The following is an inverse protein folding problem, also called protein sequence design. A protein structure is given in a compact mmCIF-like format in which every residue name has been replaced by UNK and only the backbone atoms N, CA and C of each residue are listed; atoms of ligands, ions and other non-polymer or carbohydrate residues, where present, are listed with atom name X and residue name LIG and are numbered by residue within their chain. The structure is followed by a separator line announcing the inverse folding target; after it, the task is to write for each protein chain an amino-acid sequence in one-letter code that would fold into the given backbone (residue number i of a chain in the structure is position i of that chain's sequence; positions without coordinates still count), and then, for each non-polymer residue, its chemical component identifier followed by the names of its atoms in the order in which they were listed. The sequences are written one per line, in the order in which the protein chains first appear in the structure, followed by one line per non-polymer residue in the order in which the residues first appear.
data_IF_775538260301
#
_entry.id   IF_775538260301
#
_cell.length_a   1.000
_cell.length_b   1.000
_cell.length_c   1.000
_cell.angle_alpha   90.00
_cell.angle_beta   90.00
_cell.angle_gamma   90.00
#
_symmetry.space_group_name_H-M   'P 1'
#
loop_
_entity.id
_entity.type
_entity.pdbx_description
1 polymer ?
#
# COMPACT_ATOMS: atom_id res chain seq x y z
N UNK A 1 46.77 -72.80 32.05
CA UNK A 1 46.49 -72.83 30.47
C UNK A 1 45.65 -72.17 30.02
N UNK A 2 45.98 -71.64 29.02
CA UNK A 2 45.45 -70.42 27.72
C UNK A 2 44.87 -68.74 28.31
N UNK A 3 46.30 -68.10 28.16
CA UNK A 3 46.58 -67.20 26.99
C UNK A 3 45.06 -66.62 26.23
N UNK A 4 45.30 -64.67 26.43
CA UNK A 4 45.76 -64.20 25.90
C UNK A 4 45.07 -62.48 26.18
N UNK A 5 45.93 -61.38 26.09
CA UNK A 5 45.92 -60.02 25.61
C UNK A 5 45.04 -59.96 24.55
N UNK A 6 44.15 -58.90 24.05
CA UNK A 6 44.05 -57.72 22.95
C UNK A 6 42.76 -57.28 22.93
N UNK A 7 42.12 -55.67 22.47
CA UNK A 7 42.73 -55.24 22.41
C UNK A 7 42.47 -53.54 23.24
N UNK A 8 42.89 -52.35 23.08
CA UNK A 8 42.87 -51.16 23.90
C UNK A 8 42.38 -50.58 22.39
N UNK A 9 40.83 -50.30 22.13
CA UNK A 9 40.67 -49.79 20.49
C UNK A 9 39.22 -49.61 20.52
N UNK A 10 38.66 -48.83 21.32
CA UNK A 10 36.98 -48.34 21.46
C UNK A 10 37.18 -46.70 22.07
N UNK A 11 38.04 -46.11 21.96
CA UNK A 11 37.82 -44.65 22.82
C UNK A 11 38.75 -43.74 21.44
N UNK A 12 38.38 -44.41 20.15
CA UNK A 12 39.39 -43.35 19.16
C UNK A 12 38.63 -43.21 17.86
N UNK A 13 37.47 -43.33 17.65
CA UNK A 13 36.75 -43.22 16.30
C UNK A 13 35.63 -43.20 16.24
N UNK A 14 35.44 -41.49 17.19
CA UNK A 14 34.60 -40.40 16.99
C UNK A 14 35.02 -38.49 16.92
N UNK A 15 36.33 -38.55 15.63
CA UNK A 15 36.42 -37.56 15.45
C UNK A 15 37.13 -37.67 14.24
N UNK A 16 36.09 -37.19 13.28
CA UNK A 16 36.47 -36.68 11.80
C UNK A 16 34.71 -36.62 11.34
N UNK A 17 33.66 -36.13 11.79
CA UNK A 17 32.65 -35.37 11.00
C UNK A 17 33.18 -34.23 10.57
N UNK A 18 33.40 -34.31 9.22
CA UNK A 18 33.89 -33.16 8.98
C UNK A 18 32.76 -31.72 9.09
N UNK A 19 33.21 -30.43 9.79
CA UNK A 19 32.38 -29.25 9.89
C UNK A 19 32.35 -28.73 8.48
N UNK A 20 31.07 -29.23 7.88
CA UNK A 20 30.54 -28.57 6.71
C UNK A 20 30.09 -27.22 7.25
N UNK A 21 30.88 -25.87 7.12
CA UNK A 21 30.13 -25.03 7.66
C UNK A 21 29.71 -24.68 6.21
N UNK A 22 28.30 -24.85 6.74
CA UNK A 22 27.04 -24.24 5.63
C UNK A 22 27.50 -22.58 6.19
N UNK A 23 27.87 -22.51 4.58
CA UNK A 23 27.46 -20.30 4.57
C UNK A 23 26.00 -20.70 3.93
N UNK A 24 25.25 -20.53 4.94
CA UNK A 24 23.62 -20.24 5.11
C UNK A 24 23.61 -18.58 4.36
N UNK A 25 24.72 -17.89 4.60
CA UNK A 25 24.43 -16.39 4.31
C UNK A 25 25.12 -15.70 2.99
N UNK A 26 24.66 -16.33 2.00
CA UNK A 26 24.49 -15.45 0.67
C UNK A 26 23.42 -15.46 0.02
N UNK A 27 22.09 -15.99 0.75
CA UNK A 27 21.51 -14.87 0.10
C UNK A 27 21.57 -13.39 0.19
N UNK A 28 21.74 -12.99 -1.07
CA UNK A 28 21.88 -11.32 -0.72
C UNK A 28 20.07 -10.68 -0.80
N UNK A 29 20.26 -10.26 0.07
CA UNK A 29 18.68 -10.11 0.78
C UNK A 29 18.17 -8.38 -0.01
N UNK A 30 17.74 -8.97 -0.49
CA UNK A 30 17.02 -8.08 -1.63
C UNK A 30 15.73 -7.43 -1.05
N UNK A 31 16.26 -7.17 0.48
CA UNK A 31 15.22 -6.30 1.12
C UNK A 31 14.88 -4.74 0.81
N UNK A 32 14.70 -4.66 -0.66
CA UNK A 32 14.28 -3.37 -1.27
C UNK A 32 12.86 -2.84 -0.29
N UNK A 33 13.60 -2.18 0.80
CA UNK A 33 12.61 -1.53 1.48
C UNK A 33 12.32 -0.68 0.95
N UNK A 34 10.63 0.02 2.16
CA UNK A 34 9.81 1.24 1.15
C UNK A 34 11.00 2.29 0.75
N UNK A 35 10.62 2.91 -0.68
CA UNK A 35 11.88 3.99 -1.03
C UNK A 35 10.67 5.18 -0.25
N UNK A 36 11.78 6.31 -0.62
CA UNK A 36 11.05 7.51 0.24
C UNK A 36 9.51 8.04 -0.08
N UNK A 37 9.27 8.11 -1.47
CA UNK A 37 7.75 7.98 -1.63
C UNK A 37 6.67 7.27 -1.35
N UNK A 38 7.17 5.91 -1.16
CA UNK A 38 6.30 4.69 -0.72
C UNK A 38 6.35 4.74 1.02
N UNK A 39 7.25 5.39 1.43
CA UNK A 39 7.38 5.77 3.13
C UNK A 39 6.14 6.80 3.42
N UNK A 40 6.37 8.21 2.41
CA UNK A 40 5.84 9.05 2.55
C UNK A 40 4.42 8.91 2.57
N UNK A 41 3.66 7.85 1.52
CA UNK A 41 2.50 7.41 1.40
C UNK A 41 2.39 6.64 2.70
N UNK A 42 2.47 5.73 3.04
CA UNK A 42 2.35 5.36 4.23
C UNK A 42 2.32 5.82 5.08
N UNK A 43 2.91 6.81 5.61
CA UNK A 43 3.04 7.71 6.54
C UNK A 43 1.38 9.15 6.74
N UNK A 44 1.36 9.31 5.54
CA UNK A 44 -0.02 10.36 5.16
C UNK A 44 -0.91 9.54 5.52
N UNK A 45 -1.19 8.04 5.16
CA UNK A 45 -2.30 7.26 5.05
C UNK A 45 -2.56 7.19 6.52
N UNK A 46 -1.57 6.78 7.40
CA UNK A 46 -1.44 6.50 8.62
C UNK A 46 -2.29 7.68 9.82
N UNK A 47 -1.67 8.44 9.16
CA UNK A 47 -2.20 9.76 10.04
C UNK A 47 -3.24 10.07 9.80
N UNK A 48 -3.67 10.46 8.94
CA UNK A 48 -5.06 10.87 7.94
C UNK A 48 -6.32 10.07 8.28
N UNK A 49 -5.58 8.65 8.57
CA UNK A 49 -6.93 7.66 9.53
C UNK A 49 -6.63 7.33 10.89
N UNK A 50 -5.68 8.15 11.62
CA UNK A 50 -5.84 8.69 13.15
C UNK A 50 -5.82 9.72 13.26
N UNK A 51 -6.01 10.32 12.31
CA UNK A 51 -6.57 11.87 12.68
C UNK A 51 -5.89 13.15 13.35
N UNK A 52 -4.24 12.65 13.11
CA UNK A 52 -2.97 13.01 13.81
C UNK A 52 -3.14 14.46 12.36
N UNK A 53 -3.65 15.57 12.48
CA UNK A 53 -3.58 16.98 11.59
C UNK A 53 -1.88 17.23 11.93
N UNK A 54 -1.30 17.49 13.01
CA UNK A 54 0.03 18.08 13.11
C UNK A 54 0.73 17.11 12.27
N UNK A 55 0.99 15.86 13.10
CA UNK A 55 2.01 14.76 12.14
C UNK A 55 1.19 14.78 10.67
N UNK A 56 0.29 14.95 10.39
CA UNK A 56 0.21 14.49 9.04
C UNK A 56 0.13 16.06 7.87
N UNK A 57 0.04 16.96 8.90
CA UNK A 57 0.81 18.54 8.01
C UNK A 57 2.52 18.60 7.92
N UNK A 58 3.05 17.96 8.33
CA UNK A 58 5.01 17.35 8.65
C UNK A 58 4.57 16.53 7.47
N UNK A 59 4.05 15.42 7.39
CA UNK A 59 4.54 14.52 6.32
C UNK A 59 3.99 14.62 4.89
N UNK A 60 2.89 15.99 5.46
CA UNK A 60 2.59 16.04 3.77
C UNK A 60 3.69 17.05 3.14
N UNK A 61 3.70 17.68 3.74
CA UNK A 61 5.55 18.88 3.39
C UNK A 61 6.63 18.01 3.05
N UNK A 62 6.83 16.49 3.50
CA UNK A 62 7.65 15.63 3.42
C UNK A 62 7.60 14.75 2.24
N UNK A 63 6.74 15.27 2.05
CA UNK A 63 5.59 13.94 0.84
C UNK A 63 6.06 14.49 -0.51
N UNK A 64 5.89 15.74 -0.35
CA UNK A 64 6.21 16.89 -1.73
C UNK A 64 7.79 16.92 -1.86
N UNK A 65 8.44 17.22 -0.92
CA UNK A 65 10.03 17.15 -0.69
C UNK A 65 10.67 15.67 -1.51
N UNK A 66 9.66 14.61 -0.77
CA UNK A 66 10.31 13.12 -1.46
C UNK A 66 9.91 12.99 -2.96
N UNK A 67 9.57 13.60 -3.61
CA UNK A 67 8.90 13.44 -4.90
C UNK A 67 7.41 13.65 -5.03
N UNK A 68 6.67 13.09 -4.13
CA UNK A 68 5.29 12.94 -4.69
C UNK A 68 4.11 14.10 -4.88
N UNK A 69 3.79 14.28 -5.75
CA UNK A 69 2.88 15.38 -6.55
C UNK A 69 1.95 15.65 -5.86
N UNK A 70 1.65 17.13 -6.58
CA UNK A 70 0.54 17.26 -5.75
C UNK A 70 -0.82 16.53 -5.96
N UNK A 71 -1.47 15.84 -7.33
CA UNK A 71 -2.30 14.92 -7.52
C UNK A 71 -2.47 13.71 -6.99
N UNK A 72 -0.99 13.08 -6.82
CA UNK A 72 -0.63 11.79 -6.01
C UNK A 72 -1.36 12.22 -4.76
N UNK A 73 -0.78 13.49 -3.74
CA UNK A 73 -1.54 13.43 -2.44
C UNK A 73 -2.72 13.42 -2.28
N UNK A 74 -3.24 14.33 -3.18
CA UNK A 74 -5.53 14.50 -3.48
C UNK A 74 -5.72 13.05 -3.60
N UNK A 75 -5.10 12.28 -4.63
CA UNK A 75 -5.90 11.09 -4.57
C UNK A 75 -5.20 10.03 -3.37
N UNK A 76 -4.53 10.08 -2.90
CA UNK A 76 -4.20 9.48 -1.25
C UNK A 76 -5.42 9.69 -0.29
N UNK A 77 -5.29 11.61 -0.34
CA UNK A 77 -6.69 11.85 0.61
C UNK A 77 -7.87 11.37 0.01
N UNK A 78 -8.34 11.12 -0.95
CA UNK A 78 -9.55 11.16 -1.49
C UNK A 78 -9.46 9.34 -0.95
N UNK A 79 -8.82 8.76 -1.53
CA UNK A 79 -9.36 7.36 -1.28
C UNK A 79 -9.12 6.66 -0.05
N UNK A 80 -8.54 7.54 0.48
CA UNK A 80 -9.18 6.95 2.37
C UNK A 80 -10.36 7.26 2.83
N UNK A 81 -11.57 8.19 2.53
CA UNK A 81 -12.78 8.27 2.91
C UNK A 81 -13.76 7.24 2.82
N UNK A 82 -13.39 5.91 2.18
CA UNK A 82 -13.50 4.72 1.88
C UNK A 82 -13.16 3.97 2.89
N UNK A 83 -12.21 4.22 3.44
CA UNK A 83 -11.76 3.30 4.63
C UNK A 83 -11.62 3.50 5.72
N UNK A 84 -11.45 5.26 6.28
CA UNK A 84 -11.44 5.93 7.62
C UNK A 84 -12.43 6.95 7.64
N UNK A 85 -13.19 7.31 6.21
CA UNK A 85 -14.80 8.29 6.79
C UNK A 85 -14.48 9.47 5.87
N UNK A 86 -16.16 10.41 5.22
CA UNK A 86 -15.29 11.30 4.92
C UNK A 86 -15.01 12.10 5.83
N UNK A 87 -15.07 12.16 7.61
CA UNK A 87 -14.53 13.33 8.03
C UNK A 87 -13.24 13.63 8.20
N UNK A 88 -12.07 12.11 8.16
CA UNK A 88 -11.09 12.14 8.46
C UNK A 88 -10.33 12.62 7.20
N UNK A 89 -11.31 12.30 5.60
CA UNK A 89 -10.35 12.31 4.65
C UNK A 89 -11.00 13.95 4.60
N UNK A 90 -11.63 15.09 4.72
CA UNK A 90 -11.67 15.56 4.41
C UNK A 90 -11.17 16.87 5.08
N UNK A 91 -10.68 16.33 5.94
CA UNK A 91 -9.95 17.21 7.42
C UNK A 91 -8.72 16.81 6.62
N UNK A 92 -7.87 15.89 6.29
CA UNK A 92 -7.07 15.69 5.62
C UNK A 92 -6.14 16.62 3.86
N UNK A 93 -7.75 16.84 3.60
CA UNK A 93 -7.70 17.34 2.32
C UNK A 93 -7.18 18.98 2.86
N UNK A 94 -8.36 19.37 3.66
CA UNK A 94 -7.99 20.66 4.20
C UNK A 94 -6.62 20.78 4.87
N UNK A 95 -5.97 20.15 5.78
CA UNK A 95 -4.70 19.91 5.89
C UNK A 95 -3.46 20.34 5.07
N UNK A 96 -4.01 19.12 4.33
CA UNK A 96 -2.71 19.69 2.50
C UNK A 96 -3.20 20.72 2.07
N UNK A 97 -4.51 21.61 1.58
CA UNK A 97 -4.70 22.75 0.99
C UNK A 97 -3.40 24.08 2.34
N UNK A 98 -3.81 23.62 3.43
CA UNK A 98 -2.95 24.48 4.09
C UNK A 98 -1.17 24.79 3.70
N UNK A 99 -0.89 23.25 3.44
CA UNK A 99 0.44 23.35 3.14
C UNK A 99 0.84 23.42 1.67
N UNK A 100 0.10 23.31 1.11
CA UNK A 100 0.42 23.96 -0.24
C UNK A 100 0.48 25.65 -0.75
N UNK A 101 -1.05 26.34 0.21
CA UNK A 101 -0.53 27.79 0.68
C UNK A 101 0.67 28.14 1.33
N UNK A 102 0.88 27.77 2.07
CA UNK A 102 2.37 28.00 3.12
C UNK A 102 3.20 27.62 2.08
N UNK A 103 3.82 26.25 1.50
CA UNK A 103 4.32 26.36 0.19
C UNK A 103 4.35 27.55 -1.04
N UNK A 104 3.36 27.77 -1.29
CA UNK A 104 3.31 28.94 -2.44
C UNK A 104 3.86 30.46 -1.46
N UNK A 105 3.40 30.46 -0.62
CA UNK A 105 3.69 31.98 0.63
C UNK A 105 5.34 31.99 0.61
N UNK A 106 5.93 30.62 0.49
CA UNK A 106 7.19 30.46 0.15
C UNK A 106 7.98 30.64 -0.94
N UNK A 107 7.19 31.39 -1.63
CA UNK A 107 7.68 30.95 -3.68
C UNK A 107 8.43 29.62 -4.11
N UNK A 108 7.51 28.24 -2.86
CA UNK A 108 7.73 26.78 -3.51
C UNK A 108 6.41 26.60 -4.59
N UNK A 109 7.34 25.92 -5.82
CA UNK A 109 6.03 25.69 -6.72
C UNK A 109 6.10 24.40 -6.96
N UNK A 110 4.86 23.13 -6.18
CA UNK A 110 4.68 22.05 -6.40
C UNK A 110 4.81 21.01 -7.28
N UNK A 111 5.06 20.49 -7.99
CA UNK A 111 4.79 19.59 -9.30
C UNK A 111 3.14 19.02 -9.74
N UNK A 112 2.45 19.17 -10.03
CA UNK A 112 1.07 18.95 -9.98
C UNK A 112 0.95 17.35 -10.62
N UNK A 113 1.90 16.95 -11.11
CA UNK A 113 1.70 15.34 -11.49
C UNK A 113 0.47 14.82 -12.52
N UNK A 114 0.20 13.79 -12.73
CA UNK A 114 -0.78 13.49 -13.37
C UNK A 114 -1.97 13.85 -13.33
N UNK A 115 -3.14 14.30 -14.28
CA UNK A 115 -3.89 14.95 -14.23
C UNK A 115 -4.93 14.09 -13.66
N UNK A 116 -6.38 14.30 -12.73
CA UNK A 116 -7.24 13.97 -12.05
C UNK A 116 -7.93 14.14 -13.20
N UNK A 117 -8.83 13.00 -13.56
CA UNK A 117 -10.09 12.76 -14.59
C UNK A 117 -10.95 12.58 -13.96
N UNK A 118 -12.18 13.52 -14.25
CA UNK A 118 -13.44 13.49 -13.55
C UNK A 118 -13.95 12.81 -14.83
N UNK A 119 -14.81 11.23 -14.97
CA UNK A 119 -16.00 10.64 -16.15
C UNK A 119 -17.07 11.63 -16.02
N UNK A 120 -17.25 12.16 -17.31
CA UNK A 120 -18.13 13.13 -17.99
C UNK A 120 -19.00 12.41 -18.08
N UNK A 121 -19.04 10.75 -18.26
CA UNK A 121 -20.49 9.97 -18.61
C UNK A 121 -20.18 9.21 -17.63
N UNK A 122 -21.89 8.44 -16.96
CA UNK A 122 -21.74 7.96 -15.78
C UNK A 122 -22.41 6.31 -16.33
N UNK A 123 -22.22 6.32 -17.45
CA UNK A 123 -22.68 5.10 -18.41
C UNK A 123 -21.75 3.76 -18.09
N UNK A 124 -22.13 3.00 -17.65
CA UNK A 124 -21.43 1.51 -17.59
C UNK A 124 -20.55 1.37 -16.48
N UNK A 125 -20.43 2.45 -15.34
CA UNK A 125 -19.70 2.61 -14.17
C UNK A 125 -19.68 1.44 -13.39
N UNK A 126 -20.80 0.94 -13.31
CA UNK A 126 -20.99 -0.95 -12.72
C UNK A 126 -20.07 -1.48 -13.25
N UNK A 127 -19.89 -1.55 -14.74
CA UNK A 127 -19.30 -2.52 -15.36
C UNK A 127 -17.22 -2.59 -15.40
N UNK A 128 -17.37 -1.26 -15.95
CA UNK A 128 -16.06 -0.89 -15.33
C UNK A 128 -15.30 -1.00 -14.43
N UNK A 129 -16.17 -0.50 -13.17
CA UNK A 129 -15.36 -0.99 -11.37
C UNK A 129 -15.95 -2.25 -11.22
N UNK A 130 -17.07 -3.16 -12.05
CA UNK A 130 -16.58 -4.54 -12.07
C UNK A 130 -15.33 -5.03 -12.63
N UNK A 131 -14.90 -4.50 -13.93
CA UNK A 131 -13.44 -5.03 -14.30
C UNK A 131 -12.27 -4.82 -13.97
N UNK A 132 -12.12 -3.94 -13.21
CA UNK A 132 -11.41 -2.94 -12.06
C UNK A 132 -10.94 -4.24 -10.97
N UNK A 133 -12.13 -4.23 -10.31
CA UNK A 133 -12.46 -5.56 -9.20
C UNK A 133 -11.63 -6.88 -9.97
N UNK A 134 -12.27 -7.61 -10.39
CA UNK A 134 -11.96 -8.55 -11.52
C UNK A 134 -10.03 -8.78 -11.53
N UNK A 135 -9.39 -7.59 -11.98
CA UNK A 135 -7.81 -7.74 -12.35
C UNK A 135 -7.25 -7.25 -12.05
N UNK A 136 -7.55 -6.63 -10.13
CA UNK A 136 -7.02 -6.64 -8.93
C UNK A 136 -7.25 -7.69 -8.39
N UNK A 137 -8.52 -8.63 -7.82
CA UNK A 137 -8.36 -9.84 -6.83
C UNK A 137 -8.54 -11.44 -7.62
N UNK A 138 -8.12 -11.11 -9.11
CA UNK A 138 -8.28 -11.97 -10.45
C UNK A 138 -8.88 -13.20 -9.97
N UNK A 139 -10.21 -13.04 -9.65
CA UNK A 139 -11.25 -13.34 -9.51
C UNK A 139 -12.45 -12.72 -10.27
N UNK A 140 -13.25 -13.16 -11.24
CA UNK A 140 -14.21 -13.72 -11.69
C UNK A 140 -15.95 -12.79 -10.73
N UNK A 141 -16.32 -11.62 -11.17
CA UNK A 141 -17.21 -11.11 -10.40
C UNK A 141 -18.61 -11.16 -10.77
N UNK A 142 -19.78 -12.24 -10.67
CA UNK A 142 -20.72 -12.67 -10.86
C UNK A 142 -21.70 -11.39 -10.51
N UNK A 143 -23.22 -11.61 -11.27
CA UNK A 143 -24.50 -11.04 -11.20
C UNK A 143 -24.86 -11.42 -10.81
N UNK A 144 -26.20 -11.22 -9.81
CA UNK A 144 -26.05 -10.58 -9.06
C UNK A 144 -25.06 -10.42 -8.12
N UNK A 145 -24.32 -9.95 -7.24
CA UNK A 145 -22.86 -10.48 -6.36
C UNK A 145 -23.34 -11.42 -5.29
N UNK A 146 -22.77 -11.93 -4.92
CA UNK A 146 -23.54 -13.44 -3.69
C UNK A 146 -23.25 -12.09 -2.34
N UNK A 147 -23.51 -12.72 -1.67
CA UNK A 147 -23.15 -12.91 -0.47
C UNK A 147 -23.87 -11.20 0.14
N UNK A 148 -23.06 -10.14 0.53
CA UNK A 148 -23.23 -8.74 1.11
C UNK A 148 -23.42 -8.14 0.16
N UNK A 149 -23.46 -8.46 -1.12
CA UNK A 149 -23.73 -7.62 -2.14
C UNK A 149 -25.26 -8.09 -2.51
N UNK A 150 -26.05 -9.68 -2.49
CA UNK A 150 -26.71 -9.59 -2.74
C UNK A 150 -27.84 -9.34 -1.75
N UNK A 151 -27.11 -9.44 -0.51
CA UNK A 151 -28.09 -8.94 1.07
C UNK A 151 -28.37 -7.31 1.11
N UNK A 152 -27.28 -6.56 0.73
CA UNK A 152 -27.56 -4.84 0.09
C UNK A 152 -26.62 -4.35 -1.11
N UNK A 153 -28.16 -4.34 -1.97
CA UNK A 153 -27.17 -4.38 -3.57
C UNK A 153 -26.85 -2.68 -3.85
N UNK A 154 -27.05 -2.04 -2.61
CA UNK A 154 -26.40 -0.48 -2.85
C UNK A 154 -24.77 -0.49 -2.36
N UNK A 155 -24.20 -1.67 -1.19
CA UNK A 155 -22.94 -1.74 -1.15
C UNK A 155 -22.13 -2.22 -2.00
N UNK A 156 -22.83 -3.02 -2.95
CA UNK A 156 -22.34 -3.93 -4.80
C UNK A 156 -22.05 -2.55 -5.60
N UNK A 157 -23.31 -1.62 -6.05
CA UNK A 157 -22.91 -0.69 -6.69
C UNK A 157 -21.95 0.29 -6.27
N UNK A 158 -21.94 0.95 -5.26
CA UNK A 158 -20.97 2.22 -4.68
C UNK A 158 -19.49 1.45 -4.88
N UNK A 159 -19.23 -0.02 -4.20
CA UNK A 159 -18.05 -0.76 -4.40
C UNK A 159 -17.66 -0.49 -6.13
N UNK A 160 -18.51 -1.16 -7.04
CA UNK A 160 -17.99 -0.78 -8.50
C UNK A 160 -18.09 0.57 -8.95
N UNK A 161 -19.56 1.26 -8.90
CA UNK A 161 -19.11 2.18 -9.37
C UNK A 161 -18.76 3.45 -8.83
N UNK A 162 -18.30 3.81 -7.81
CA UNK A 162 -17.56 4.66 -7.04
C UNK A 162 -16.28 4.36 -7.09
N UNK A 163 -16.15 3.41 -5.61
CA UNK A 163 -14.95 2.76 -5.21
C UNK A 163 -13.45 2.28 -6.45
N UNK A 164 -14.35 1.39 -6.97
CA UNK A 164 -13.32 0.68 -8.52
C UNK A 164 -13.29 1.59 -9.48
N UNK A 165 -14.50 2.22 -9.84
CA UNK A 165 -14.72 2.91 -11.55
C UNK A 165 -14.18 4.14 -11.18
N UNK A 166 -13.78 4.89 -9.92
CA UNK A 166 -13.60 6.57 -10.00
C UNK A 166 -12.17 6.51 -9.49
N UNK A 167 -12.50 5.85 -7.92
CA UNK A 167 -10.90 6.01 -7.37
C UNK A 167 -9.88 4.68 -7.96
N UNK A 168 -10.51 3.82 -8.21
CA UNK A 168 -9.43 2.76 -9.00
C UNK A 168 -8.68 2.63 -10.05
N UNK A 169 -9.60 3.05 -10.85
CA UNK A 169 -9.51 3.42 -12.02
C UNK A 169 -8.31 4.65 -12.50
N UNK A 170 -8.27 5.19 -11.74
CA UNK A 170 -7.41 6.39 -11.82
C UNK A 170 -6.03 6.27 -12.03
N UNK A 171 -5.23 6.52 -12.90
CA UNK A 171 -3.96 6.18 -13.43
C UNK A 171 -3.16 7.11 -12.57
N UNK A 172 -3.34 8.07 -11.96
CA UNK A 172 -2.45 9.10 -10.95
C UNK A 172 -1.70 7.86 -9.93
N UNK A 173 -2.10 7.15 -9.47
CA UNK A 173 -1.73 6.45 -8.40
C UNK A 173 -1.87 4.92 -9.07
N UNK A 174 -0.63 4.18 -9.09
CA UNK A 174 -0.32 2.46 -9.32
C UNK A 174 -1.13 1.89 -8.36
N UNK A 175 -1.46 0.78 -9.12
CA UNK A 175 -2.25 -0.30 -7.80
C UNK A 175 -1.55 -0.43 -6.14
N UNK A 176 -0.15 -0.56 -6.88
CA UNK A 176 0.87 -0.58 -5.21
C UNK A 176 0.76 0.11 -4.76
N UNK A 177 0.60 1.40 -5.15
CA UNK A 177 0.61 2.73 -4.17
C UNK A 177 -0.65 2.91 -3.66
N UNK A 178 -1.84 2.40 -4.75
CA UNK A 178 -2.98 2.34 -3.80
C UNK A 178 -3.45 1.13 -2.50
N UNK A 179 -2.51 0.28 -2.97
CA UNK A 179 -2.60 -0.96 -1.54
C UNK A 179 -1.79 -0.22 -0.48
N UNK A 180 -0.79 0.55 -0.97
CA UNK A 180 -0.03 0.82 0.26
C UNK A 180 -0.84 1.81 0.85
N UNK A 181 -1.48 2.78 0.40
CA UNK A 181 -3.04 3.63 1.01
C UNK A 181 -3.67 2.83 1.95
N UNK A 182 -4.25 1.54 1.26
CA UNK A 182 -5.19 0.88 1.93
C UNK A 182 -4.71 -0.01 3.35
N UNK A 183 -3.36 -0.05 2.88
CA UNK A 183 -2.75 -1.31 4.06
C UNK A 183 -2.51 -0.38 5.47
N UNK A 184 -2.36 0.82 5.43
CA UNK A 184 -1.83 1.56 6.21
C UNK A 184 -2.60 2.32 6.72
N UNK A 185 -3.67 2.76 6.39
CA UNK A 185 -4.86 3.55 6.92
C UNK A 185 -5.05 2.30 8.33
#
# INVERSE_FOLDING_TARGET
MLKTNLLPGILLFVLLLPTTVMNAQQATDVNQGLNAQQQRIVAISALTATGDLDGLKAQLSTGLDAGLTVNEIKEILVQLYAYCGFPRSLNGINTFMTVLDERKAKGIQDPQGKKIRLADDRSGKYEQGRKVLETLTKTPQSKPAPGFGEFAPRIDAFLKEHLFADVFDSDVLTYQQRELVTISA
#
